data_IF_115953487398
#
_entry.id   IF_115953487398
#
_cell.length_a   1.000
_cell.length_b   1.000
_cell.length_c   1.000
_cell.angle_alpha   90.00
_cell.angle_beta   90.00
_cell.angle_gamma   90.00
#
_symmetry.space_group_name_H-M   'P 1'
#
loop_
_entity.id
_entity.type
_entity.pdbx_description
1 polymer ?
#
# COMPACT_ATOMS: atom_id res chain seq x y z
N UNK A 1 -58.64 25.40 27.47
CA UNK A 1 -58.03 24.27 27.17
C UNK A 1 -57.62 24.16 28.81
N UNK A 2 -57.96 23.29 29.34
CA UNK A 2 -57.54 22.25 30.68
C UNK A 2 -56.78 21.31 30.27
N UNK A 3 -55.65 21.02 31.01
CA UNK A 3 -55.25 19.94 31.21
C UNK A 3 -54.46 19.89 32.65
N UNK A 4 -54.74 18.05 33.14
CA UNK A 4 -54.47 18.33 34.57
C UNK A 4 -52.82 18.32 34.94
N UNK A 5 -52.49 18.25 36.17
CA UNK A 5 -51.18 17.61 36.67
C UNK A 5 -51.05 16.67 37.18
N UNK A 6 -50.53 15.07 36.79
CA UNK A 6 -50.33 13.92 37.19
C UNK A 6 -49.55 13.80 38.03
N UNK A 7 -49.25 12.85 39.09
CA UNK A 7 -48.01 13.11 40.03
C UNK A 7 -47.09 11.82 39.48
N UNK A 8 -45.83 12.53 39.80
CA UNK A 8 -44.65 11.93 39.12
C UNK A 8 -44.56 10.45 40.30
N UNK A 9 -44.43 9.34 39.19
CA UNK A 9 -43.84 8.09 40.17
C UNK A 9 -42.58 8.05 40.60
N UNK A 10 -41.95 8.17 41.59
CA UNK A 10 -40.31 7.91 42.21
C UNK A 10 -40.25 6.11 41.40
N UNK A 11 -39.17 5.70 40.85
CA UNK A 11 -38.72 4.81 40.46
C UNK A 11 -38.40 4.34 41.90
N UNK A 12 -38.72 3.31 41.50
CA UNK A 12 -38.24 2.20 42.98
C UNK A 12 -37.08 1.40 42.31
N UNK A 13 -36.00 1.87 43.26
CA UNK A 13 -34.44 1.32 43.10
C UNK A 13 -34.40 -0.04 43.30
N UNK A 14 -34.48 -0.27 42.27
CA UNK A 14 -34.15 -2.15 42.04
C UNK A 14 -32.33 -1.92 42.67
N UNK A 15 -32.43 -2.89 43.38
CA UNK A 15 -31.08 -3.01 44.28
C UNK A 15 -29.75 -3.69 42.88
N UNK A 16 -28.84 -3.59 42.52
CA UNK A 16 -27.88 -4.24 41.51
C UNK A 16 -27.66 -5.40 42.31
N UNK A 17 -28.00 -6.71 41.25
CA UNK A 17 -28.01 -7.82 41.65
C UNK A 17 -26.31 -8.43 42.76
N UNK A 18 -26.34 -9.23 43.44
CA UNK A 18 -25.12 -9.38 44.19
C UNK A 18 -24.49 -9.95 43.36
N UNK A 19 -22.79 -9.87 43.65
CA UNK A 19 -21.92 -11.03 42.61
C UNK A 19 -22.42 -12.81 43.03
N UNK A 20 -23.01 -13.01 44.11
CA UNK A 20 -23.36 -14.69 44.05
C UNK A 20 -24.98 -14.39 43.51
N UNK A 21 -25.38 -13.88 43.55
CA UNK A 21 -26.96 -13.89 42.55
C UNK A 21 -26.44 -14.12 41.31
N UNK A 22 -25.50 -13.35 40.61
CA UNK A 22 -24.84 -12.94 39.11
C UNK A 22 -24.19 -14.63 38.83
N UNK A 23 -23.25 -15.36 40.05
CA UNK A 23 -22.75 -16.60 39.99
C UNK A 23 -24.10 -18.05 39.53
N UNK A 24 -25.44 -17.40 40.69
CA UNK A 24 -26.00 -18.66 40.57
C UNK A 24 -26.79 -18.66 39.46
N UNK A 25 -27.00 -17.63 38.75
CA UNK A 25 -27.86 -17.37 37.60
C UNK A 25 -26.92 -17.97 36.17
N UNK A 26 -26.02 -17.75 36.76
CA UNK A 26 -24.56 -17.95 35.15
C UNK A 26 -24.72 -19.69 35.51
N UNK A 27 -24.61 -20.25 36.61
CA UNK A 27 -24.45 -21.68 36.61
C UNK A 27 -25.86 -22.54 36.29
N UNK A 28 -26.99 -21.90 36.65
CA UNK A 28 -28.43 -21.76 36.35
C UNK A 28 -28.65 -22.23 34.49
N UNK A 29 -27.56 -20.99 33.82
CA UNK A 29 -28.31 -21.27 32.40
C UNK A 29 -27.48 -22.09 31.79
N UNK A 30 -26.15 -21.95 32.91
CA UNK A 30 -25.15 -23.63 31.49
C UNK A 30 -25.41 -24.73 32.27
N UNK A 31 -26.68 -24.85 32.97
CA UNK A 31 -27.21 -26.27 32.98
C UNK A 31 -28.14 -26.82 31.76
N UNK A 32 -28.79 -25.80 31.30
CA UNK A 32 -29.85 -25.92 30.34
C UNK A 32 -29.19 -26.94 29.17
N UNK A 33 -29.41 -27.75 28.55
CA UNK A 33 -29.35 -29.09 27.74
C UNK A 33 -29.19 -28.55 26.50
N UNK A 34 -29.80 -27.17 26.10
CA UNK A 34 -29.59 -26.92 24.61
C UNK A 34 -28.07 -25.69 24.42
N UNK A 35 -27.00 -25.37 25.95
CA UNK A 35 -26.26 -24.69 25.47
C UNK A 35 -25.47 -25.58 25.83
N UNK A 36 -24.72 -25.42 24.56
CA UNK A 36 -23.04 -26.11 24.09
C UNK A 36 -22.10 -25.54 24.31
N UNK A 37 -21.56 -25.43 25.64
CA UNK A 37 -20.19 -24.89 26.38
C UNK A 37 -19.15 -25.98 25.30
N UNK A 38 -18.40 -25.22 24.78
CA UNK A 38 -17.22 -25.68 23.84
C UNK A 38 -16.32 -25.14 24.65
N UNK A 39 -15.48 -25.90 25.04
CA UNK A 39 -13.58 -25.31 25.33
C UNK A 39 -13.51 -24.20 24.21
N UNK A 40 -12.75 -22.64 24.77
CA UNK A 40 -12.55 -21.92 23.79
C UNK A 40 -10.63 -22.67 23.65
N UNK A 41 -10.52 -23.63 22.93
CA UNK A 41 -9.10 -23.93 22.19
C UNK A 41 -8.60 -22.73 22.04
N UNK A 42 -7.37 -22.22 23.07
CA UNK A 42 -6.57 -20.99 22.66
C UNK A 42 -5.77 -21.56 21.81
N UNK A 43 -6.03 -21.94 20.54
CA UNK A 43 -4.58 -22.33 19.84
C UNK A 43 -3.57 -20.96 19.60
N UNK A 44 -2.78 -21.42 20.25
CA UNK A 44 -1.48 -19.83 20.10
C UNK A 44 -0.55 -20.07 18.63
N UNK A 45 -0.73 -19.78 17.98
CA UNK A 45 0.60 -19.47 16.84
C UNK A 45 1.48 -18.11 17.03
N UNK A 46 2.35 -18.73 16.96
CA UNK A 46 3.76 -17.42 16.66
C UNK A 46 3.97 -17.34 15.26
N UNK A 47 3.82 -15.96 15.24
CA UNK A 47 3.97 -15.03 13.94
C UNK A 47 5.73 -15.93 13.32
N UNK A 48 5.67 -15.48 11.89
CA UNK A 48 7.16 -16.26 11.64
C UNK A 48 8.00 -14.97 11.87
N UNK A 49 7.64 -13.58 11.65
CA UNK A 49 8.65 -12.20 12.30
C UNK A 49 8.77 -11.61 13.53
N UNK A 50 9.40 -11.20 13.70
CA UNK A 50 10.21 -10.53 15.40
C UNK A 50 10.13 -9.50 15.35
N UNK A 51 10.91 -8.36 16.61
CA UNK A 51 10.56 -7.53 16.44
C UNK A 51 11.19 -6.70 15.49
N UNK A 52 11.68 -6.74 13.97
CA UNK A 52 12.08 -6.34 12.84
C UNK A 52 10.76 -6.21 12.20
N UNK A 53 9.40 -7.00 13.05
CA UNK A 53 8.36 -6.24 12.06
C UNK A 53 8.28 -7.18 10.90
N UNK A 54 7.27 -7.23 10.08
CA UNK A 54 6.64 -7.78 8.90
C UNK A 54 7.31 -7.66 7.51
N UNK A 55 7.42 -6.16 7.30
CA UNK A 55 8.14 -6.03 6.16
C UNK A 55 9.53 -6.56 6.02
N UNK A 56 10.40 -6.58 7.08
CA UNK A 56 11.94 -7.32 6.80
C UNK A 56 11.96 -8.57 6.91
N UNK A 57 10.95 -9.01 7.27
CA UNK A 57 10.71 -11.00 7.47
C UNK A 57 10.13 -11.17 5.96
N UNK A 58 9.37 -10.55 4.90
CA UNK A 58 8.80 -10.51 3.92
C UNK A 58 10.18 -10.32 2.41
N UNK A 59 10.96 -9.26 3.17
CA UNK A 59 12.14 -8.94 1.98
C UNK A 59 13.12 -9.53 2.53
N UNK A 60 13.05 -10.39 3.57
CA UNK A 60 14.49 -11.61 4.27
C UNK A 60 13.98 -12.84 3.46
N UNK A 61 12.45 -12.95 2.78
CA UNK A 61 12.10 -14.14 2.45
C UNK A 61 12.94 -15.07 1.03
N UNK A 62 13.09 -15.91 1.14
CA UNK A 62 13.62 -16.30 -0.17
C UNK A 62 13.05 -16.67 -1.33
N UNK A 63 11.65 -16.83 -0.99
CA UNK A 63 10.49 -16.25 -2.73
C UNK A 63 10.62 -15.28 -3.05
N UNK A 64 10.61 -14.33 -2.32
CA UNK A 64 10.40 -12.74 -2.53
C UNK A 64 11.79 -12.53 -2.50
N UNK A 65 12.64 -12.65 -2.14
CA UNK A 65 14.64 -11.82 -2.77
C UNK A 65 14.58 -11.53 -4.20
N UNK A 66 14.71 -13.08 -5.41
CA UNK A 66 14.52 -12.63 -6.26
C UNK A 66 13.71 -11.46 -7.34
N UNK A 67 12.05 -11.84 -7.19
CA UNK A 67 11.47 -10.44 -7.35
C UNK A 67 11.88 -9.34 -7.03
N UNK A 68 12.04 -8.94 -5.78
CA UNK A 68 12.22 -8.04 -4.86
C UNK A 68 13.55 -7.65 -5.64
N UNK A 69 14.93 -7.93 -5.92
CA UNK A 69 15.64 -7.59 -6.43
C UNK A 69 15.39 -7.08 -7.89
N UNK A 70 15.38 -8.06 -8.68
CA UNK A 70 14.58 -7.76 -10.07
C UNK A 70 14.16 -6.39 -10.31
N UNK A 71 12.80 -6.19 -9.60
CA UNK A 71 12.53 -4.95 -9.25
C UNK A 71 13.57 -3.82 -8.94
N UNK A 72 13.99 -3.85 -7.76
CA UNK A 72 14.95 -2.72 -7.28
C UNK A 72 16.02 -2.67 -7.80
N UNK A 73 17.13 -3.47 -8.83
CA UNK A 73 18.81 -3.45 -9.22
C UNK A 73 17.81 -3.75 -10.58
N UNK A 74 16.72 -3.13 -11.21
CA UNK A 74 16.44 -3.01 -12.82
C UNK A 74 17.77 -2.72 -13.67
N UNK A 75 18.29 -2.74 -14.54
CA UNK A 75 19.02 -2.03 -15.71
C UNK A 75 18.59 -0.90 -15.53
N UNK A 76 17.13 -0.45 -16.24
CA UNK A 76 16.90 0.81 -16.60
C UNK A 76 17.23 2.15 -15.23
N UNK A 77 17.14 1.34 -14.29
CA UNK A 77 17.63 2.06 -12.79
C UNK A 77 19.18 2.11 -12.62
N UNK A 78 20.22 1.61 -13.59
CA UNK A 78 21.26 1.62 -13.46
C UNK A 78 21.68 3.06 -14.72
N UNK A 79 20.86 2.80 -15.79
CA UNK A 79 20.87 3.62 -16.98
C UNK A 79 20.45 5.14 -16.26
N UNK A 80 19.33 5.24 -15.62
CA UNK A 80 19.04 6.28 -14.91
C UNK A 80 20.26 6.82 -13.80
N UNK A 81 20.51 6.16 -13.50
CA UNK A 81 21.57 6.54 -12.18
C UNK A 81 23.12 7.17 -13.31
N UNK A 82 23.02 6.44 -13.78
CA UNK A 82 24.69 6.97 -14.65
C UNK A 82 24.18 8.12 -15.50
N UNK A 83 22.99 8.56 -15.55
CA UNK A 83 22.40 9.49 -17.12
C UNK A 83 22.64 9.21 -18.16
N UNK A 84 22.51 7.84 -18.85
CA UNK A 84 22.73 7.56 -19.86
C UNK A 84 21.16 6.56 -20.52
N UNK A 85 20.30 6.57 -19.77
CA UNK A 85 19.00 6.33 -20.12
C UNK A 85 18.68 7.14 -21.48
N UNK A 86 18.34 6.66 -22.54
CA UNK A 86 17.75 7.38 -23.42
C UNK A 86 16.39 7.97 -22.82
N UNK A 87 15.95 9.56 -23.39
CA UNK A 87 15.54 10.40 -22.95
C UNK A 87 13.84 9.91 -23.48
N UNK A 88 13.67 9.30 -24.70
CA UNK A 88 12.36 8.73 -25.02
C UNK A 88 11.62 7.46 -24.25
N UNK A 89 13.16 6.73 -23.65
CA UNK A 89 12.54 5.76 -22.72
C UNK A 89 11.71 6.03 -21.56
N UNK A 90 12.60 6.88 -21.03
CA UNK A 90 12.32 8.10 -19.73
C UNK A 90 11.29 8.38 -19.77
N UNK A 91 10.47 9.08 -20.82
CA UNK A 91 9.43 9.84 -21.00
C UNK A 91 8.36 8.85 -20.82
N UNK A 92 8.43 7.85 -21.88
CA UNK A 92 7.39 6.85 -21.69
C UNK A 92 7.27 6.16 -20.47
N UNK A 93 7.92 5.84 -19.71
CA UNK A 93 7.83 5.62 -18.42
C UNK A 93 6.99 6.55 -17.66
N UNK A 94 7.42 7.74 -18.06
CA UNK A 94 6.81 8.68 -17.10
C UNK A 94 5.32 9.34 -17.63
N UNK A 95 4.96 9.27 -18.86
CA UNK A 95 4.00 9.44 -19.50
C UNK A 95 3.15 8.02 -18.82
N UNK A 96 3.21 6.40 -19.06
CA UNK A 96 2.94 5.65 -18.31
C UNK A 96 2.56 5.67 -16.69
N UNK A 97 3.11 6.01 -15.96
CA UNK A 97 3.48 6.27 -14.46
C UNK A 97 2.59 7.38 -14.29
N UNK A 98 2.37 8.27 -15.06
CA UNK A 98 1.43 9.43 -14.89
C UNK A 98 -0.21 8.52 -14.61
N UNK A 99 -0.46 7.93 -15.87
CA UNK A 99 -1.30 6.43 -15.94
C UNK A 99 -1.80 5.86 -15.25
N UNK A 100 -0.11 5.06 -14.48
CA UNK A 100 -0.63 4.47 -13.32
C UNK A 100 -1.08 4.86 -12.01
N UNK A 101 -0.47 6.51 -11.85
CA UNK A 101 -0.80 7.23 -10.45
C UNK A 101 -2.54 7.40 -10.53
N UNK A 102 -2.90 7.60 -11.23
CA UNK A 102 -4.79 7.65 -11.41
C UNK A 102 -5.32 6.62 -11.16
N UNK A 103 -4.75 5.37 -11.59
CA UNK A 103 -5.28 3.83 -10.79
C UNK A 103 -4.97 3.34 -9.58
N UNK A 104 -3.44 3.89 -8.79
CA UNK A 104 -3.06 3.98 -7.90
C UNK A 104 -4.01 4.94 -6.60
N UNK A 105 -4.27 6.17 -7.32
CA UNK A 105 -5.21 6.73 -6.33
C UNK A 105 -6.76 6.15 -6.51
N UNK A 106 -7.19 5.44 -7.88
CA UNK A 106 -8.28 4.81 -7.09
C UNK A 106 -8.60 3.36 -6.56
N UNK A 107 -6.97 3.04 -6.52
CA UNK A 107 -7.03 1.93 -5.42
C UNK A 107 -6.81 2.33 -4.27
N UNK A 108 -6.57 3.19 -3.56
CA UNK A 108 -6.62 4.25 -2.18
C UNK A 108 -7.74 4.67 -2.02
N UNK A 109 -8.33 5.04 -2.86
CA UNK A 109 -10.08 5.48 -2.81
C UNK A 109 -10.71 3.81 -2.30
N UNK A 110 -10.24 2.92 -3.13
CA UNK A 110 -11.08 1.79 -2.33
C UNK A 110 -10.86 1.02 -1.20
N UNK A 111 -9.38 1.55 -0.74
CA UNK A 111 -8.61 1.35 0.47
C UNK A 111 -9.85 2.05 1.76
N UNK A 112 -10.10 3.36 1.16
CA UNK A 112 -10.81 4.33 1.63
C UNK A 112 -12.42 3.89 1.68
N UNK A 113 -12.72 3.26 0.97
CA UNK A 113 -14.18 2.60 1.06
C UNK A 113 -14.24 1.34 1.67
N UNK A 114 -13.37 0.31 1.76
CA UNK A 114 -12.99 -1.01 2.96
C UNK A 114 -13.19 -0.27 4.36
N UNK A 115 -12.61 0.51 4.61
CA UNK A 115 -11.99 1.42 5.58
C UNK A 115 -13.08 1.61 6.87
N UNK A 116 -13.04 1.06 8.36
CA UNK A 116 -14.27 1.10 8.85
C UNK A 116 -14.00 2.24 10.03
N UNK A 117 -13.43 2.91 9.58
CA UNK A 117 -12.89 3.82 10.89
C UNK A 117 -12.67 5.40 9.91
N UNK A 118 -13.45 6.46 10.41
CA UNK A 118 -13.22 7.56 9.75
C UNK A 118 -12.16 8.13 9.29
N UNK A 119 -10.78 7.92 10.86
CA UNK A 119 -9.62 8.08 10.66
C UNK A 119 -8.71 7.25 9.59
N UNK A 120 -8.98 5.73 9.58
CA UNK A 120 -8.53 4.96 7.94
C UNK A 120 -9.09 5.96 6.56
N UNK A 121 -10.34 6.28 6.26
CA UNK A 121 -11.29 7.16 5.28
C UNK A 121 -10.26 8.62 5.37
N UNK A 122 -10.05 9.38 6.44
CA UNK A 122 -9.07 10.55 6.00
C UNK A 122 -7.62 10.14 6.05
N UNK A 123 -7.22 9.06 6.38
CA UNK A 123 -5.40 8.95 5.98
C UNK A 123 -5.47 8.44 4.43
N UNK A 124 -6.60 7.62 3.78
CA UNK A 124 -6.42 7.51 2.45
C UNK A 124 -6.85 8.29 1.27
N UNK A 125 -7.72 9.46 1.97
CA UNK A 125 -8.05 10.52 1.22
C UNK A 125 -6.87 11.58 1.19
N UNK A 126 -6.04 11.50 2.12
CA UNK A 126 -4.66 12.25 2.18
C UNK A 126 -4.26 11.51 1.54
N UNK A 127 -3.81 10.42 1.26
CA UNK A 127 -2.65 9.43 0.09
C UNK A 127 -3.29 9.73 -1.24
N UNK A 128 -4.38 10.04 -1.29
CA UNK A 128 -5.29 10.80 -3.06
C UNK A 128 -4.65 11.66 -2.88
N UNK A 129 -4.41 12.81 -2.25
CA UNK A 129 -4.11 14.16 -2.43
C UNK A 129 -2.69 14.51 -2.60
N UNK A 130 -2.02 13.52 -1.98
CA UNK A 130 -0.31 13.45 -2.08
C UNK A 130 -0.08 13.07 -3.49
N UNK A 131 -0.74 12.10 -3.62
CA UNK A 131 -0.91 11.41 -5.04
C UNK A 131 -0.88 12.24 -6.68
N UNK A 132 -1.98 13.34 -6.22
CA UNK A 132 -2.20 14.29 -7.22
C UNK A 132 -1.49 15.14 -7.30
N UNK A 133 -0.44 15.37 -6.14
CA UNK A 133 0.85 16.60 -5.83
C UNK A 133 1.62 15.93 -6.58
N UNK A 134 2.30 14.28 -6.84
CA UNK A 134 3.02 13.85 -7.42
C UNK A 134 2.73 13.69 -9.00
N UNK A 135 1.55 13.58 -9.30
CA UNK A 135 1.34 13.82 -10.68
C UNK A 135 1.30 15.08 -11.40
N UNK A 136 0.93 16.48 -10.26
CA UNK A 136 1.59 17.52 -10.96
C UNK A 136 3.21 17.55 -11.54
N UNK A 137 4.24 17.11 -10.34
CA UNK A 137 5.37 17.19 -10.80
C UNK A 137 6.09 16.34 -11.86
N UNK A 138 4.97 14.98 -12.25
CA UNK A 138 5.34 14.27 -13.29
C UNK A 138 5.04 15.19 -14.68
N UNK A 139 3.50 15.52 -14.57
CA UNK A 139 3.09 16.27 -15.89
C UNK A 139 4.17 17.55 -15.93
N UNK A 140 4.70 18.15 -14.94
CA UNK A 140 5.93 19.45 -15.18
C UNK A 140 7.14 18.21 -15.74
N UNK A 141 7.44 17.39 -15.45
CA UNK A 141 8.84 16.70 -15.86
C UNK A 141 8.29 16.32 -17.28
N UNK A 142 6.97 15.99 -17.74
CA UNK A 142 6.63 15.77 -18.88
C UNK A 142 6.89 16.85 -19.79
N UNK A 143 6.59 17.99 -19.59
CA UNK A 143 6.17 19.63 -20.17
C UNK A 143 7.55 19.78 -20.68
N UNK A 144 9.07 19.85 -19.40
CA UNK A 144 10.01 19.72 -19.52
C UNK A 144 10.89 19.03 -20.98
N UNK A 145 9.89 17.88 -20.99
CA UNK A 145 10.54 16.52 -22.31
C UNK A 145 9.98 17.15 -23.70
N UNK A 146 8.82 17.84 -23.36
CA UNK A 146 7.90 18.58 -24.77
C UNK A 146 6.97 17.73 -25.36
N UNK A 147 6.31 16.95 -23.81
CA UNK A 147 5.23 16.47 -23.42
C UNK A 147 3.84 17.26 -23.04
N UNK A 148 2.87 17.51 -23.64
CA UNK A 148 1.32 17.89 -23.10
C UNK A 148 0.98 16.81 -22.37
N UNK A 149 0.06 17.61 -21.12
CA UNK A 149 -0.93 17.00 -20.41
C UNK A 149 -1.70 16.18 -21.17
N UNK A 150 -2.18 16.83 -22.24
CA UNK A 150 -2.96 16.22 -23.10
C UNK A 150 -2.97 15.47 -23.74
N UNK A 151 -1.32 15.21 -24.16
CA UNK A 151 -0.96 14.38 -25.00
C UNK A 151 -0.89 13.08 -23.74
N UNK A 152 -0.72 13.06 -22.86
CA UNK A 152 -0.03 12.38 -21.67
C UNK A 152 -1.64 11.54 -21.83
N UNK A 153 -2.89 12.37 -21.09
CA UNK A 153 -4.11 11.91 -21.14
C UNK A 153 -4.70 10.96 -22.57
N UNK A 154 -4.45 11.58 -23.71
CA UNK A 154 -4.76 10.73 -24.66
C UNK A 154 -3.83 9.48 -24.69
N UNK A 155 -2.82 9.26 -24.43
CA UNK A 155 -1.77 8.12 -24.52
C UNK A 155 -2.90 6.84 -23.90
N UNK A 156 -2.67 5.73 -24.76
CA UNK A 156 -2.95 4.94 -24.37
C UNK A 156 -1.98 3.54 -23.33
N UNK A 157 -2.90 3.35 -22.38
CA UNK A 157 -1.91 2.37 -21.22
C UNK A 157 -1.12 1.31 -22.06
N UNK A 158 -0.26 1.19 -22.05
CA UNK A 158 0.76 0.10 -22.05
C UNK A 158 0.05 -1.11 -21.05
N UNK A 159 0.48 -2.12 -22.12
CA UNK A 159 0.26 -3.50 -21.51
C UNK A 159 0.49 -4.03 -20.11
N UNK A 160 1.88 -3.46 -19.81
CA UNK A 160 2.38 -3.13 -18.68
C UNK A 160 1.36 -2.52 -17.59
N UNK A 161 1.35 -1.96 -18.11
CA UNK A 161 0.80 -0.74 -17.01
C UNK A 161 -0.62 -1.25 -17.13
N UNK A 162 -1.82 -1.44 -17.89
CA UNK A 162 -3.03 -2.03 -18.04
C UNK A 162 -2.58 -3.34 -16.74
N UNK A 163 -1.97 -4.19 -17.31
CA UNK A 163 -1.58 -5.63 -16.64
C UNK A 163 -1.62 -5.58 -14.93
N UNK A 164 -1.02 -4.30 -14.67
CA UNK A 164 -0.51 -4.52 -12.98
C UNK A 164 -1.63 -3.07 -12.41
N UNK A 165 -2.17 -2.13 -12.89
CA UNK A 165 -3.52 -1.44 -12.32
C UNK A 165 -4.41 -2.21 -12.36
N UNK A 166 -4.75 -3.35 -13.19
CA UNK A 166 -5.62 -4.28 -13.17
C UNK A 166 -5.74 -5.38 -12.18
N UNK A 167 -4.63 -6.07 -11.96
CA UNK A 167 -4.16 -6.62 -10.94
C UNK A 167 -4.46 -5.81 -9.34
N UNK A 168 -4.08 -4.73 -9.41
CA UNK A 168 -4.22 -4.13 -8.12
C UNK A 168 -5.34 -3.34 -7.54
N UNK A 169 -6.39 -3.17 -8.33
CA UNK A 169 -7.85 -2.96 -8.40
C UNK A 169 -8.48 -4.41 -8.33
N UNK A 170 -8.33 -5.50 -8.55
CA UNK A 170 -8.46 -6.79 -8.65
C UNK A 170 -8.57 -7.81 -7.20
N UNK A 171 -7.03 -7.49 -6.81
CA UNK A 171 -7.18 -7.53 -5.47
C UNK A 171 -7.55 -6.73 -4.27
N UNK A 172 -7.93 -5.82 -5.09
CA UNK A 172 -8.67 -4.80 -4.25
C UNK A 172 -10.44 -5.04 -4.18
N UNK A 173 -11.01 -5.48 -5.39
CA UNK A 173 -11.93 -5.94 -5.61
C UNK A 173 -12.30 -7.13 -4.64
N UNK A 174 -11.71 -8.25 -4.73
CA UNK A 174 -11.54 -9.03 -4.28
C UNK A 174 -11.04 -9.80 -2.68
N UNK A 175 -10.40 -9.16 -2.14
CA UNK A 175 -9.67 -9.54 -0.98
C UNK A 175 -9.78 -8.17 0.29
N UNK A 176 -9.16 -8.13 1.37
CA UNK A 176 -9.98 -7.44 2.70
C UNK A 176 -8.63 -6.44 2.09
N UNK A 177 -8.89 -5.35 3.49
CA UNK A 177 -7.99 -4.20 3.07
C UNK A 177 -6.33 -4.15 3.14
N UNK A 178 -5.99 -5.11 3.92
CA UNK A 178 -4.57 -5.19 4.54
C UNK A 178 -3.80 -5.95 2.92
N UNK A 179 -4.23 -6.89 2.53
CA UNK A 179 -4.67 -7.60 1.20
C UNK A 179 -4.28 -5.95 -0.45
N UNK A 180 -4.78 -5.44 -0.01
CA UNK A 180 -4.68 -4.42 -1.12
C UNK A 180 -3.51 -3.06 -0.36
N UNK A 181 -3.54 -3.30 0.91
CA UNK A 181 -2.15 -2.45 0.84
C UNK A 181 -0.54 -3.19 0.63
N UNK A 182 -0.75 -4.51 0.90
CA UNK A 182 0.38 -5.13 0.39
C UNK A 182 1.13 -5.37 -0.68
N UNK A 183 -0.60 -5.45 -2.02
CA UNK A 183 -0.08 -4.97 -3.29
C UNK A 183 -0.16 -3.93 -3.38
N UNK A 184 -0.20 -2.66 -2.87
CA UNK A 184 0.73 -1.33 -3.07
C UNK A 184 1.69 -1.33 -2.34
N UNK A 185 2.37 -1.96 -1.82
CA UNK A 185 3.84 -1.87 -0.95
C UNK A 185 4.81 -2.00 -1.66
N UNK A 186 5.10 -2.94 -2.83
CA UNK A 186 6.34 -2.85 -4.10
C UNK A 186 6.27 -1.40 -4.79
N UNK A 187 5.13 -0.59 -4.83
CA UNK A 187 5.72 1.24 -5.27
C UNK A 187 5.60 1.77 -4.32
N UNK A 188 5.17 1.78 -3.27
CA UNK A 188 5.42 2.47 -2.03
C UNK A 188 7.24 2.36 -1.25
N UNK A 189 7.77 1.47 -0.93
CA UNK A 189 8.63 0.38 -0.42
C UNK A 189 9.68 0.31 -1.47
N UNK A 190 9.43 0.06 -2.40
CA UNK A 190 10.50 -0.35 -3.64
C UNK A 190 10.98 0.83 -3.89
N UNK A 191 10.23 2.41 -4.83
CA UNK A 191 10.84 3.14 -5.41
C UNK A 191 11.53 4.10 -4.03
N UNK A 192 11.56 3.95 -2.91
CA UNK A 192 12.23 4.68 -2.02
C UNK A 192 13.51 3.95 -1.29
N UNK A 193 13.43 2.39 -1.59
CA UNK A 193 14.70 2.22 -1.38
C UNK A 193 15.55 2.14 -2.32
N UNK A 194 15.00 1.72 -3.68
CA UNK A 194 15.89 2.41 -5.00
C UNK A 194 16.25 3.49 -5.02
N UNK A 195 15.37 4.78 -4.88
CA UNK A 195 15.96 6.39 -4.80
C UNK A 195 16.92 6.14 -3.42
N UNK A 196 16.97 5.72 -3.02
CA UNK A 196 17.69 6.12 -1.26
C UNK A 196 18.78 4.75 -1.52
N UNK A 197 19.22 4.37 -2.09
CA UNK A 197 20.51 3.29 -2.77
C UNK A 197 20.83 4.32 -4.38
N UNK A 198 20.55 4.94 -4.71
CA UNK A 198 20.87 5.55 -5.82
C UNK A 198 21.49 7.04 -5.17
N UNK A 199 20.63 7.70 -4.04
CA UNK A 199 21.10 8.83 -3.44
C UNK A 199 22.07 8.62 -3.17
N UNK A 200 22.75 7.68 -2.42
CA UNK A 200 23.63 7.25 -1.31
C UNK A 200 24.69 6.70 -1.87
N UNK A 201 24.58 6.15 -3.50
CA UNK A 201 25.63 5.34 -3.75
C UNK A 201 26.72 7.19 -4.67
N UNK A 202 28.07 6.78 -4.24
CA UNK A 202 29.03 7.55 -4.94
C UNK A 202 29.31 7.67 -6.12
N UNK A 203 28.21 6.23 -7.04
CA UNK A 203 28.69 5.94 -8.56
C UNK A 203 27.72 6.50 -9.59
N UNK A 204 26.72 6.88 -8.33
CA UNK A 204 25.17 8.12 -9.19
C UNK A 204 26.12 9.14 -9.78
N UNK A 205 25.42 9.73 -10.84
CA UNK A 205 26.04 10.66 -11.32
C UNK A 205 24.63 11.93 -10.69
N UNK A 206 25.28 12.96 -10.04
CA UNK A 206 23.99 13.94 -9.87
C UNK A 206 23.90 15.07 -10.50
N UNK A 207 22.91 15.46 -9.97
CA UNK A 207 22.34 17.22 -10.82
C UNK A 207 23.70 17.56 -11.47
N UNK A 208 24.40 18.28 -10.75
CA UNK A 208 25.64 18.92 -11.24
C UNK A 208 26.37 18.22 -11.69
N UNK A 209 26.66 16.92 -11.77
CA UNK A 209 27.40 16.23 -12.72
C UNK A 209 26.38 16.44 -14.54
N UNK A 210 25.90 16.59 -14.34
CA UNK A 210 24.88 16.62 -15.36
C UNK A 210 23.76 15.38 -15.77
N UNK A 211 23.58 14.50 -14.45
CA UNK A 211 22.36 13.89 -14.71
C UNK A 211 21.06 14.48 -14.33
N UNK A 212 20.15 14.53 -15.47
CA UNK A 212 18.92 14.84 -16.14
C UNK A 212 17.69 13.89 -15.43
N UNK A 213 18.13 12.91 -14.62
CA UNK A 213 17.13 12.23 -14.44
C UNK A 213 17.22 12.38 -12.48
N UNK A 214 18.41 13.43 -11.95
CA UNK A 214 18.48 13.45 -10.50
C UNK A 214 17.02 13.97 -9.70
N UNK A 215 16.53 14.36 -10.24
CA UNK A 215 15.69 15.38 -9.73
C UNK A 215 14.01 14.02 -9.91
N UNK A 216 14.39 13.16 -10.31
CA UNK A 216 13.52 12.15 -10.30
C UNK A 216 13.83 10.96 -9.04
N UNK A 217 15.24 10.47 -8.57
CA UNK A 217 15.72 10.50 -7.70
C UNK A 217 15.65 11.04 -6.64
N UNK A 218 16.00 12.57 -6.49
CA UNK A 218 15.31 13.41 -5.26
C UNK A 218 14.45 13.19 -4.51
N UNK A 219 13.10 13.17 -5.49
CA UNK A 219 11.90 13.04 -5.24
C UNK A 219 11.58 11.90 -4.23
N UNK A 220 11.48 10.47 -4.57
CA UNK A 220 11.68 9.71 -3.77
C UNK A 220 12.52 9.50 -2.72
N UNK A 221 13.47 10.32 -2.25
CA UNK A 221 14.38 10.27 -1.34
C UNK A 221 13.98 11.98 -0.18
N UNK A 222 12.38 12.35 -0.95
CA UNK A 222 11.94 13.67 -0.28
C UNK A 222 11.39 13.21 1.04
N UNK A 223 11.61 14.24 2.22
CA UNK A 223 10.62 14.07 3.21
C UNK A 223 9.52 13.75 3.38
N UNK A 224 8.42 14.45 2.63
CA UNK A 224 6.81 13.99 2.58
C UNK A 224 6.71 12.05 1.96
N UNK A 225 7.66 11.81 0.88
CA UNK A 225 8.05 10.59 0.04
C UNK A 225 8.22 9.16 1.68
N UNK A 226 9.56 10.05 2.38
CA UNK A 226 9.79 8.80 3.33
C UNK A 226 9.00 8.93 4.70
N UNK A 227 8.62 10.08 4.93
CA UNK A 227 7.03 9.68 5.50
C UNK A 227 5.99 9.01 5.41
N UNK A 228 5.54 8.83 4.01
CA UNK A 228 4.87 8.07 3.77
C UNK A 228 5.14 6.29 3.92
N UNK A 229 6.86 5.93 3.12
CA UNK A 229 7.29 4.73 3.42
C UNK A 229 6.83 4.58 4.67
N UNK A 230 7.34 5.31 5.91
CA UNK A 230 7.51 4.99 7.03
C UNK A 230 6.19 4.50 8.22
N UNK A 231 4.93 4.97 7.32
CA UNK A 231 3.52 5.31 8.03
C UNK A 231 2.81 3.79 7.49
N UNK A 232 3.29 3.74 5.56
CA UNK A 232 2.89 2.42 5.35
C UNK A 232 3.03 1.39 5.83
N UNK A 233 4.78 1.29 6.35
CA UNK A 233 5.38 0.27 6.63
C UNK A 233 4.97 -0.08 8.17
N UNK A 234 4.80 0.85 8.78
CA UNK A 234 4.22 0.57 9.94
C UNK A 234 2.64 0.15 10.36
N UNK A 235 1.83 0.67 9.17
CA UNK A 235 0.54 0.24 8.75
C UNK A 235 0.91 -1.75 8.60
N UNK A 236 1.24 -1.66 7.59
CA UNK A 236 1.64 -3.14 7.52
C UNK A 236 2.32 -3.79 8.63
N UNK A 237 3.06 -3.56 9.49
CA UNK A 237 3.91 -4.00 10.13
C UNK A 237 2.91 -4.93 11.18
N UNK A 238 2.10 -3.71 11.77
CA UNK A 238 0.80 -3.86 12.54
C UNK A 238 -0.19 -4.66 12.42
N UNK A 239 -0.97 -4.59 10.81
CA UNK A 239 -1.91 -5.48 10.53
C UNK A 239 -1.48 -6.82 10.43
N UNK A 240 -0.04 -7.20 9.81
CA UNK A 240 0.21 -8.74 10.01
C UNK A 240 0.39 -9.04 11.29
N UNK A 241 0.51 -8.71 12.50
CA UNK A 241 0.35 -9.26 13.75
C UNK A 241 -1.02 -9.58 14.01
N UNK A 242 -1.97 -8.92 13.36
CA UNK A 242 -3.47 -9.53 13.44
C UNK A 242 -3.70 -11.11 12.61
N UNK A 243 -3.15 -11.42 11.76
CA UNK A 243 -3.22 -12.19 10.79
C UNK A 243 -2.86 -13.44 10.91
N UNK A 244 -3.90 -14.88 10.33
CA UNK A 244 -3.21 -16.20 10.75
C UNK A 244 -1.76 -16.49 9.78
N UNK A 245 -1.10 -17.35 10.68
CA UNK A 245 0.06 -17.69 9.44
C UNK A 245 -0.29 -18.19 8.23
N UNK A 246 -1.37 -18.79 7.67
CA UNK A 246 -2.00 -19.23 6.68
C UNK A 246 -1.62 -18.19 5.72
N UNK A 247 -3.19 -17.02 6.45
CA UNK A 247 -2.85 -15.74 5.51
C UNK A 247 -1.87 -14.95 5.49
N UNK A 248 -0.63 -14.99 6.54
CA UNK A 248 0.64 -14.53 5.74
C UNK A 248 1.11 -14.89 4.42
N UNK A 249 1.09 -16.51 4.26
CA UNK A 249 1.81 -17.27 2.86
C UNK A 249 0.51 -16.52 1.83
N UNK A 250 -0.47 -16.28 1.75
CA UNK A 250 -1.38 -15.99 0.80
C UNK A 250 -1.15 -14.71 0.54
N UNK A 251 -1.06 -13.52 1.39
CA UNK A 251 -0.46 -12.19 1.32
C UNK A 251 1.06 -12.08 0.81
N UNK A 252 2.06 -12.75 1.33
CA UNK A 252 3.16 -12.77 0.91
C UNK A 252 3.40 -13.10 -1.45
N UNK A 253 2.16 -14.19 -1.24
CA UNK A 253 1.92 -14.26 -2.82
C UNK A 253 1.80 -13.59 -4.06
N UNK A 254 0.38 -12.39 -3.07
CA UNK A 254 0.42 -11.00 -3.43
C UNK A 254 1.50 -10.05 -3.54
N UNK A 255 2.30 -9.77 -2.64
CA UNK A 255 3.35 -9.13 -2.90
C UNK A 255 4.50 -9.09 -3.69
N UNK A 256 4.49 -10.79 -3.85
CA UNK A 256 5.04 -11.23 -5.01
C UNK A 256 4.92 -10.84 -6.58
N UNK A 257 3.84 -11.21 -6.92
CA UNK A 257 3.15 -11.22 -7.70
C UNK A 257 3.22 -9.34 -8.14
N UNK A 258 2.72 -8.42 -6.77
CA UNK A 258 2.97 -6.94 -7.32
C UNK A 258 4.28 -6.75 -7.62
N UNK A 259 5.22 -7.25 -7.29
CA UNK A 259 6.97 -6.80 -7.23
C UNK A 259 6.94 -7.26 -8.43
N UNK A 260 6.16 -8.38 -9.17
CA UNK A 260 7.09 -8.81 -10.69
C UNK A 260 6.10 -8.12 -11.50
N UNK A 261 4.91 -7.28 -11.54
CA UNK A 261 4.39 -6.25 -12.08
C UNK A 261 5.33 -5.03 -12.25
N UNK A 262 5.70 -4.86 -11.07
CA UNK A 262 7.07 -3.59 -10.98
C UNK A 262 8.18 -3.65 -11.80
N UNK A 263 8.60 -4.87 -12.31
CA UNK A 263 9.34 -5.50 -12.75
C UNK A 263 9.14 -5.10 -14.28
N UNK A 264 7.91 -5.54 -14.49
CA UNK A 264 7.37 -5.53 -15.91
C UNK A 264 7.18 -3.98 -16.47
N UNK A 265 6.32 -3.20 -15.19
CA UNK A 265 6.71 -1.70 -15.85
C UNK A 265 7.76 -1.15 -16.00
N UNK A 266 9.14 -1.62 -15.28
CA UNK A 266 11.00 -1.24 -15.34
C UNK A 266 11.08 -1.71 -16.84
N UNK A 267 10.77 -3.34 -17.52
CA UNK A 267 11.08 -3.80 -18.84
C UNK A 267 9.92 -2.82 -20.22
N UNK A 268 8.94 -2.34 -19.76
CA UNK A 268 8.59 -1.23 -20.59
C UNK A 268 9.13 -0.19 -20.80
N UNK A 269 9.41 0.42 -19.96
CA UNK A 269 10.21 1.70 -20.20
C UNK A 269 11.81 1.47 -20.63
N UNK A 270 12.26 -0.17 -20.29
CA UNK A 270 13.55 -0.53 -20.86
C UNK A 270 13.47 -0.38 -22.06
N UNK A 271 12.32 -1.37 -22.83
CA UNK A 271 11.58 -2.13 -24.10
C UNK A 271 12.24 -0.74 -25.16
N UNK A 272 12.21 0.74 -24.91
CA UNK A 272 12.11 1.61 -25.67
C UNK A 272 13.64 2.03 -26.12
N UNK A 273 14.53 1.44 -25.13
CA UNK A 273 15.70 1.27 -25.28
C UNK A 273 16.21 1.25 -26.79
N UNK A 274 15.77 1.35 -27.88
CA UNK A 274 16.69 0.42 -29.67
C UNK A 274 15.43 0.59 -30.60
N UNK A 275 14.21 1.38 -30.07
CA UNK A 275 13.20 1.47 -31.11
C UNK A 275 13.75 2.91 -31.80
N UNK A 276 14.75 3.25 -31.79
CA UNK A 276 14.72 4.51 -32.78
C UNK A 276 14.94 3.83 -34.18
N UNK A 277 14.18 3.78 -34.99
CA UNK A 277 14.28 3.65 -36.02
C UNK A 277 14.33 5.25 -37.42
#
# INVERSE_FOLDING_TARGET
MTTSHSPRHNPTTTSSPSPSDLKARLESALSDPRILITPLNTTIYTLPFGHSGFISYLLSRPDVQGPWKAHIEHPFLDRLANGTLPVEAFKYYMIQDYLYLIHFARANALAAYKATSMSTISRSAEIILHIQREMNLHASYCAELGVSLDEINATEEDQACTAYTRYLLDVGMREDWFALHVALAPCLIGYWVIARRLYEDPRTKKGEDGNRYWRWIENYVAKDYTEAVDLGTELLNENATMQSPTRIEEIVKIFIHATNMEKGFWDMGFGKIGEEQ
#
